data_IF_762418505530
#
_entry.id   IF_762418505530
#
_cell.length_a   1.000
_cell.length_b   1.000
_cell.length_c   1.000
_cell.angle_alpha   90.00
_cell.angle_beta   90.00
_cell.angle_gamma   90.00
#
_symmetry.space_group_name_H-M   'P 1'
#
loop_
_entity.id
_entity.type
_entity.pdbx_description
1 polymer ?
#
# COMPACT_ATOMS: atom_id res chain seq x y z
N UNK A 1 -52.73 -12.40 1.79
CA UNK A 1 -51.98 -11.67 2.20
C UNK A 1 -50.71 -11.54 1.51
N UNK A 2 -49.82 -11.29 0.73
CA UNK A 2 -48.71 -11.45 0.36
C UNK A 2 -48.27 -10.00 -0.44
N UNK A 3 -47.20 -9.32 0.02
CA UNK A 3 -46.56 -8.70 0.08
C UNK A 3 -45.03 -8.34 0.24
N UNK A 4 -44.29 -9.56 -0.58
CA UNK A 4 -42.93 -9.34 -0.74
C UNK A 4 -42.36 -7.77 -0.92
N UNK A 5 -41.69 -7.86 0.34
CA UNK A 5 -41.21 -6.30 0.46
C UNK A 5 -39.67 -6.35 -0.61
N UNK A 6 -39.48 -6.44 -1.97
CA UNK A 6 -38.45 -6.16 -2.74
C UNK A 6 -37.75 -5.32 -2.30
N UNK A 7 -36.48 -5.60 -1.46
CA UNK A 7 -35.40 -4.67 -1.42
C UNK A 7 -34.83 -4.36 -2.63
N UNK A 8 -35.00 -3.53 -3.06
CA UNK A 8 -34.28 -2.62 -4.11
C UNK A 8 -32.55 -2.59 -3.61
N UNK A 9 -32.00 -3.31 -3.99
CA UNK A 9 -30.39 -3.26 -4.21
C UNK A 9 -30.38 -2.25 -5.38
N UNK A 10 -30.13 -1.17 -5.34
CA UNK A 10 -29.78 0.11 -6.15
C UNK A 10 -28.42 -0.14 -6.52
N UNK A 11 -27.97 -1.18 -7.33
CA UNK A 11 -26.65 -0.83 -8.35
C UNK A 11 -26.07 0.12 -8.53
N UNK A 12 -25.49 1.08 -7.65
CA UNK A 12 -24.49 2.06 -8.05
C UNK A 12 -23.77 1.79 -9.25
N UNK A 13 -23.29 2.11 -10.66
CA UNK A 13 -22.35 1.74 -11.06
C UNK A 13 -20.77 2.72 -10.30
N UNK A 14 -20.06 2.60 -10.23
CA UNK A 14 -18.98 2.69 -9.71
C UNK A 14 -18.50 3.68 -10.25
N UNK A 15 -17.96 4.67 -9.82
CA UNK A 15 -17.72 6.07 -10.25
C UNK A 15 -16.26 5.97 -11.08
N UNK A 16 -15.58 6.75 -11.80
CA UNK A 16 -14.57 6.07 -12.14
C UNK A 16 -13.71 6.44 -11.58
N UNK A 17 -13.69 7.63 -10.67
CA UNK A 17 -12.54 7.25 -9.12
C UNK A 17 -12.39 5.94 -8.38
N UNK A 18 -13.92 5.60 -8.36
CA UNK A 18 -13.31 4.12 -7.40
C UNK A 18 -13.15 2.89 -8.42
N UNK A 19 -13.25 2.71 -9.23
CA UNK A 19 -12.11 2.25 -10.18
C UNK A 19 -11.07 2.62 -10.48
N UNK A 20 -10.37 3.41 -10.35
CA UNK A 20 -8.97 3.95 -10.11
C UNK A 20 -8.80 3.50 -8.96
N UNK A 21 -9.15 3.68 -7.51
CA UNK A 21 -8.76 3.57 -6.41
C UNK A 21 -8.50 1.79 -5.80
N UNK A 22 -10.14 1.08 -6.91
CA UNK A 22 -9.34 -0.16 -6.38
C UNK A 22 -8.34 -0.95 -6.88
N UNK A 23 -7.60 -0.10 -8.22
CA UNK A 23 -6.59 -0.75 -8.62
C UNK A 23 -5.87 -0.28 -7.97
N UNK A 24 -5.84 0.26 -6.81
CA UNK A 24 -4.42 0.25 -6.18
C UNK A 24 -4.21 -0.85 -4.85
N UNK A 25 -2.94 -1.46 -5.52
CA UNK A 25 -2.63 -2.39 -4.39
C UNK A 25 -2.88 -2.55 -3.01
N UNK A 26 -2.51 -0.77 -2.73
CA UNK A 26 -2.37 -0.61 -0.73
C UNK A 26 -4.08 -0.36 -0.66
N UNK A 27 -4.64 -0.92 0.68
CA UNK A 27 -5.54 0.03 0.93
C UNK A 27 -5.79 1.21 0.66
N UNK A 28 -7.30 1.83 0.92
CA UNK A 28 -7.28 3.48 0.66
C UNK A 28 -8.74 3.21 1.52
N UNK A 29 -9.17 4.02 2.58
CA UNK A 29 -10.36 4.22 2.84
C UNK A 29 -10.63 6.13 2.94
N UNK A 30 -11.33 6.22 3.37
CA UNK A 30 -12.23 7.59 4.00
C UNK A 30 -12.87 7.46 5.39
N UNK A 31 -12.41 8.39 5.56
CA UNK A 31 -13.27 8.69 7.14
C UNK A 31 -13.43 9.67 6.91
N UNK A 32 -15.38 9.83 7.51
CA UNK A 32 -16.05 11.26 7.88
C UNK A 32 -15.65 12.05 9.40
N UNK A 33 -16.32 13.32 9.15
CA UNK A 33 -16.07 13.90 10.48
C UNK A 33 -16.23 13.56 11.87
N UNK A 34 -17.01 12.45 11.94
CA UNK A 34 -17.75 11.51 12.87
C UNK A 34 -16.75 10.24 13.14
N UNK A 35 -15.89 10.25 12.96
CA UNK A 35 -15.24 9.10 12.52
C UNK A 35 -15.52 7.70 11.95
N UNK A 36 -16.66 7.95 11.24
CA UNK A 36 -16.98 6.45 10.30
C UNK A 36 -16.37 6.38 9.21
N UNK A 37 -16.26 4.91 8.66
CA UNK A 37 -15.40 4.84 7.52
C UNK A 37 -16.83 4.61 6.45
N UNK A 38 -16.42 6.03 5.13
CA UNK A 38 -17.49 5.90 4.30
C UNK A 38 -17.09 5.50 2.75
N UNK A 39 -15.34 5.41 2.78
CA UNK A 39 -15.29 4.61 1.77
C UNK A 39 -14.02 3.36 2.09
N UNK A 40 -14.11 2.34 1.10
CA UNK A 40 -13.08 1.02 2.02
C UNK A 40 -12.63 0.76 0.11
N UNK A 41 -11.34 1.06 -0.46
CA UNK A 41 -11.42 0.25 -2.15
C UNK A 41 -11.33 -1.13 -1.25
N UNK A 42 -11.32 -1.93 -2.96
CA UNK A 42 -10.93 -3.63 -2.73
C UNK A 42 -9.91 -4.05 -1.38
N UNK A 43 -8.86 -3.42 -2.19
CA UNK A 43 -7.59 -3.77 -1.29
C UNK A 43 -7.43 -3.97 0.49
N UNK A 44 -8.69 -2.75 0.38
CA UNK A 44 -8.82 -2.65 1.95
C UNK A 44 -9.79 -3.53 2.72
N UNK A 45 -10.92 -3.66 1.84
CA UNK A 45 -11.92 -4.59 2.01
C UNK A 45 -11.07 -6.36 2.13
N UNK A 46 -10.16 -6.50 1.47
CA UNK A 46 -9.81 -7.81 1.58
C UNK A 46 -8.76 -8.14 2.61
N UNK A 47 -8.09 -6.68 3.25
CA UNK A 47 -6.87 -6.88 3.69
C UNK A 47 -7.51 -6.03 5.49
N UNK A 48 -8.67 -5.56 5.79
CA UNK A 48 -9.21 -5.52 7.10
C UNK A 48 -10.26 -6.04 7.17
N UNK A 49 -10.69 -6.82 6.48
CA UNK A 49 -11.47 -8.34 7.40
C UNK A 49 -13.43 -7.96 6.52
N UNK A 50 -13.37 -7.88 5.14
CA UNK A 50 -14.75 -7.66 4.35
C UNK A 50 -15.61 -6.32 4.52
N UNK A 51 -16.66 -6.58 4.81
CA UNK A 51 -17.14 -5.18 4.95
C UNK A 51 -16.98 -4.13 5.73
N UNK A 52 -16.08 -3.17 5.65
CA UNK A 52 -15.55 -2.19 6.89
C UNK A 52 -16.37 -0.88 6.76
N UNK A 53 -17.06 -0.31 5.09
CA UNK A 53 -17.55 0.68 5.72
C UNK A 53 -19.11 0.44 6.15
N UNK A 54 -19.44 2.00 6.92
CA UNK A 54 -20.00 2.07 7.93
C UNK A 54 -19.98 1.62 9.40
N UNK A 55 -18.56 1.33 9.58
CA UNK A 55 -17.75 0.90 10.69
C UNK A 55 -17.30 2.81 11.62
N UNK A 56 -16.76 2.61 12.88
CA UNK A 56 -15.95 3.73 13.23
C UNK A 56 -14.61 3.12 12.69
N UNK A 57 -13.83 3.88 12.34
CA UNK A 57 -12.63 3.99 12.32
C UNK A 57 -11.77 3.11 13.36
N UNK A 58 -12.26 3.25 14.72
CA UNK A 58 -11.91 3.14 16.09
C UNK A 58 -12.34 1.24 16.24
N UNK A 59 -13.13 1.03 15.26
CA UNK A 59 -13.70 -0.22 15.47
C UNK A 59 -13.01 -1.17 14.27
N UNK A 60 -12.06 -0.39 13.52
CA UNK A 60 -11.50 -1.51 12.83
C UNK A 60 -9.73 -1.08 13.08
N UNK A 61 -9.64 -0.15 13.77
CA UNK A 61 -8.15 0.27 14.61
C UNK A 61 -8.19 0.57 16.29
N UNK A 62 -8.61 -0.86 16.98
CA UNK A 62 -8.94 -0.37 18.25
C UNK A 62 -8.08 0.32 19.04
N UNK A 63 -7.07 -0.13 19.03
CA UNK A 63 -5.70 0.51 19.71
C UNK A 63 -5.17 2.09 19.30
N UNK A 64 -6.23 2.83 18.22
CA UNK A 64 -5.79 3.96 18.19
C UNK A 64 -6.55 5.29 18.71
N UNK A 65 -6.17 5.44 19.37
CA UNK A 65 -7.43 7.12 20.52
C UNK A 65 -6.82 8.50 19.84
N UNK A 66 -6.08 8.94 19.33
CA UNK A 66 -5.66 10.20 18.82
C UNK A 66 -6.87 10.51 17.66
N UNK A 67 -7.40 11.38 17.77
CA UNK A 67 -8.28 12.04 16.60
C UNK A 67 -7.56 12.47 15.48
N UNK A 68 -7.84 12.03 14.17
CA UNK A 68 -7.55 12.19 13.85
C UNK A 68 -7.21 13.41 12.60
N UNK A 69 -7.77 14.80 13.08
CA UNK A 69 -7.50 15.80 12.89
C UNK A 69 -6.68 15.97 13.63
N UNK A 70 -5.98 15.92 14.85
CA UNK A 70 -4.64 16.57 15.92
C UNK A 70 -3.29 15.41 14.37
N UNK A 71 -3.35 14.24 14.48
CA UNK A 71 -2.28 13.86 13.75
C UNK A 71 -2.16 14.12 12.01
N UNK A 72 -3.08 14.64 11.28
CA UNK A 72 -3.11 15.48 10.41
C UNK A 72 -2.37 16.92 10.45
N UNK A 73 -2.61 17.47 11.85
CA UNK A 73 -1.78 18.82 11.79
C UNK A 73 -0.42 18.98 11.40
N UNK A 74 0.23 17.49 12.06
CA UNK A 74 2.08 17.33 12.05
C UNK A 74 2.03 16.72 10.80
N UNK A 75 1.31 16.99 9.98
CA UNK A 75 1.91 16.25 8.58
C UNK A 75 2.29 14.54 8.39
N UNK A 76 2.75 14.00 9.41
CA UNK A 76 3.58 13.31 10.02
C UNK A 76 2.33 11.69 9.84
N UNK A 77 3.14 10.34 9.12
CA UNK A 77 2.21 9.40 9.02
C UNK A 77 2.51 9.00 10.59
N UNK A 78 0.92 8.32 10.64
CA UNK A 78 1.37 7.69 12.49
C UNK A 78 0.52 5.96 11.89
N UNK A 79 1.18 5.43 13.41
CA UNK A 79 1.20 3.87 13.08
C UNK A 79 -0.36 3.73 13.60
N UNK A 80 -0.90 2.29 13.23
CA UNK A 80 -2.15 1.95 13.38
C UNK A 80 -2.03 0.20 13.82
N UNK A 81 -3.09 -0.50 14.25
CA UNK A 81 -2.43 -1.82 14.62
C UNK A 81 -4.28 -2.47 14.13
N UNK A 82 -4.85 -3.36 13.14
CA UNK A 82 -5.45 -3.64 12.97
C UNK A 82 -6.43 -4.29 13.82
N UNK A 83 -7.59 -5.43 13.69
CA UNK A 83 -7.63 -6.51 14.49
C UNK A 83 -7.11 -8.07 14.55
N UNK A 84 -6.83 -8.03 13.07
CA UNK A 84 -5.73 -8.95 12.49
C UNK A 84 -4.26 -8.82 13.12
N UNK A 85 -4.10 -7.87 13.71
CA UNK A 85 -2.94 -7.82 14.54
C UNK A 85 -1.56 -7.27 13.46
N UNK A 86 -2.13 -6.93 12.37
CA UNK A 86 -1.31 -6.42 11.16
C UNK A 86 -1.16 -5.04 11.43
N UNK A 87 0.05 -4.52 11.32
CA UNK A 87 0.59 -3.17 11.65
C UNK A 87 0.59 -1.94 10.25
N UNK A 88 -0.31 -1.02 10.33
CA UNK A 88 0.45 -0.06 9.01
C UNK A 88 0.51 1.51 9.40
N UNK A 89 1.47 1.66 8.29
CA UNK A 89 1.66 2.92 8.53
C UNK A 89 0.41 3.87 7.64
N UNK A 90 0.04 5.00 8.35
CA UNK A 90 -1.49 5.69 7.70
C UNK A 90 -0.88 6.91 7.18
N UNK A 91 -0.64 7.39 5.79
CA UNK A 91 -0.77 8.72 5.31
C UNK A 91 -2.27 9.63 5.45
N UNK A 92 -2.06 10.81 5.83
CA UNK A 92 -3.28 11.54 6.22
C UNK A 92 -3.58 12.17 4.63
N UNK A 93 -4.64 12.00 4.06
CA UNK A 93 -4.75 12.89 2.73
C UNK A 93 -5.10 14.53 3.04
N UNK A 94 -5.54 15.50 2.49
CA UNK A 94 -6.45 16.70 2.57
C UNK A 94 -7.69 16.82 3.22
N UNK A 95 -8.21 17.34 4.22
CA UNK A 95 -9.42 17.43 4.65
C UNK A 95 -10.54 17.78 3.31
N UNK A 96 -11.36 17.42 3.55
CA UNK A 96 -12.80 18.06 2.51
C UNK A 96 -13.91 18.03 3.60
N UNK A 97 -14.90 18.57 3.03
CA UNK A 97 -16.24 18.24 2.80
C UNK A 97 -16.48 17.09 3.10
N UNK A 98 -16.40 16.04 1.99
CA UNK A 98 -16.79 14.49 2.47
C UNK A 98 -16.29 13.59 4.06
N UNK A 99 -15.14 14.16 4.63
CA UNK A 99 -14.16 14.07 5.63
C UNK A 99 -12.36 13.85 4.56
N UNK A 100 -11.77 12.76 5.37
CA UNK A 100 -10.60 12.33 4.27
C UNK A 100 -9.55 11.42 4.64
N UNK A 101 -9.54 11.39 2.99
CA UNK A 101 -8.49 10.01 2.66
C UNK A 101 -7.53 9.16 3.55
N UNK A 102 -7.69 8.29 4.00
CA UNK A 102 -6.17 7.57 4.54
C UNK A 102 -5.44 6.70 3.49
N UNK A 103 -4.08 6.46 3.11
CA UNK A 103 -3.47 5.12 2.27
C UNK A 103 -2.67 4.55 3.76
N UNK A 104 -3.32 3.14 3.53
CA UNK A 104 -2.55 2.70 4.48
C UNK A 104 -1.19 1.76 3.41
N UNK A 105 -0.08 1.44 4.56
CA UNK A 105 0.47 0.80 4.21
C UNK A 105 1.18 -0.08 5.28
N UNK A 106 1.79 -1.38 4.85
CA UNK A 106 2.26 -2.50 6.09
C UNK A 106 3.46 -1.65 6.02
N UNK A 107 3.43 -1.80 7.49
CA UNK A 107 5.09 -1.46 8.54
C UNK A 107 5.63 -2.84 8.23
N UNK A 108 6.38 -3.30 6.98
CA UNK A 108 7.38 -4.24 6.45
C UNK A 108 8.60 -4.60 7.14
N UNK A 109 8.35 -4.33 8.91
CA UNK A 109 9.51 -4.24 10.04
C UNK A 109 9.91 -5.81 9.78
N UNK A 110 8.61 -6.47 8.76
CA UNK A 110 8.88 -7.93 9.09
C UNK A 110 9.18 -8.81 7.40
N UNK A 111 8.95 -8.06 6.57
CA UNK A 111 9.13 -8.04 5.35
C UNK A 111 10.63 -8.05 5.34
N UNK A 112 11.71 -9.56 5.63
CA UNK A 112 12.84 -9.80 4.73
C UNK A 112 12.75 -8.97 3.62
N UNK A 113 13.33 -8.21 3.07
CA UNK A 113 13.71 -7.39 1.72
C UNK A 113 14.21 -9.10 1.46
N UNK A 114 13.32 -9.32 0.61
CA UNK A 114 14.11 -9.97 -1.23
C UNK A 114 15.05 -8.95 -1.09
N UNK A 115 16.60 -9.45 -0.70
CA UNK A 115 17.74 -7.99 -0.90
C UNK A 115 18.05 -8.85 -2.50
N UNK A 116 16.85 -7.69 -3.09
CA UNK A 116 17.25 -7.51 -4.50
C UNK A 116 18.62 -6.78 -4.58
N UNK A 117 19.09 -7.29 -5.19
CA UNK A 117 20.58 -6.76 -4.80
C UNK A 117 20.50 -5.09 -5.54
N UNK A 118 19.89 -4.25 -5.79
CA UNK A 118 19.65 -3.53 -6.04
C UNK A 118 20.01 -1.66 -5.23
N UNK A 119 20.76 -1.34 -5.91
CA UNK A 119 20.86 -0.15 -5.16
C UNK A 119 19.43 0.86 -5.65
N UNK A 120 19.53 0.72 -4.33
CA UNK A 120 17.67 1.92 -3.37
C UNK A 120 17.54 3.93 -4.41
N UNK A 121 18.33 4.07 -4.65
CA UNK A 121 18.74 5.21 -4.86
C UNK A 121 18.41 5.29 -6.85
N UNK A 122 19.30 4.10 -7.52
CA UNK A 122 19.27 4.18 -8.72
C UNK A 122 18.72 3.53 -9.70
N UNK A 123 18.14 1.89 -8.66
CA UNK A 123 17.73 0.74 -9.26
C UNK A 123 18.48 -0.06 -9.94
N UNK A 124 19.94 0.45 -9.86
CA UNK A 124 21.23 -0.45 -10.68
C UNK A 124 21.60 -1.73 -9.80
N UNK A 125 21.91 -2.71 -9.92
CA UNK A 125 22.83 -3.57 -9.61
C UNK A 125 23.75 -3.65 -8.43
N UNK A 126 24.24 -3.64 -7.14
CA UNK A 126 24.56 -3.45 -6.68
C UNK A 126 26.06 -4.49 -6.54
N UNK A 127 27.17 -3.65 -6.28
CA UNK A 127 28.48 -5.17 -6.27
C UNK A 127 28.24 -6.67 -6.64
N UNK A 128 27.46 -7.00 -5.67
CA UNK A 128 27.59 -8.16 -5.03
C UNK A 128 26.93 -8.65 -6.88
N UNK A 129 25.71 -7.93 -6.90
CA UNK A 129 24.73 -8.56 -8.31
C UNK A 129 25.95 -8.22 -9.31
N UNK A 130 26.32 -7.34 -9.92
CA UNK A 130 27.50 -6.96 -10.60
C UNK A 130 28.06 -8.04 -10.40
N UNK A 131 28.98 -9.03 -10.08
CA UNK A 131 30.02 -9.74 -9.51
C UNK A 131 30.01 -11.27 -9.94
N UNK A 132 27.78 -11.52 -9.62
CA UNK A 132 27.74 -12.42 -9.83
C UNK A 132 27.33 -12.71 -11.28
N UNK A 133 26.82 -11.61 -12.07
CA UNK A 133 26.17 -11.40 -13.41
C UNK A 133 27.73 -11.83 -14.41
N UNK A 134 28.98 -10.73 -13.51
CA UNK A 134 30.22 -11.28 -14.11
C UNK A 134 30.70 -12.72 -14.43
N UNK A 135 30.55 -13.23 -13.31
CA UNK A 135 30.85 -14.53 -12.73
C UNK A 135 30.17 -15.52 -13.89
N UNK A 136 28.73 -15.16 -13.41
CA UNK A 136 27.94 -16.47 -14.90
C UNK A 136 28.44 -15.97 -16.07
N UNK A 137 28.63 -14.74 -16.93
CA UNK A 137 29.36 -14.29 -17.63
C UNK A 137 30.51 -14.59 -17.60
N UNK A 138 31.43 -14.80 -17.09
CA UNK A 138 32.68 -15.95 -17.50
C UNK A 138 32.65 -17.11 -17.03
N UNK A 139 31.56 -17.70 -16.43
CA UNK A 139 31.31 -19.46 -16.60
C UNK A 139 30.58 -20.02 -18.05
N UNK A 140 29.46 -19.51 -18.52
CA UNK A 140 28.86 -19.85 -19.66
C UNK A 140 29.34 -19.51 -21.04
N UNK A 141 30.04 -21.18 -21.56
CA UNK A 141 30.99 -20.99 -23.13
C UNK A 141 32.12 -21.40 -23.21
N UNK A 142 32.82 -21.83 -24.53
CA UNK A 142 34.18 -22.18 -24.65
C UNK A 142 35.05 -20.78 -24.41
N UNK A 143 35.72 -20.90 -24.18
CA UNK A 143 36.64 -20.29 -23.51
C UNK A 143 37.36 -19.05 -24.73
N UNK A 144 37.46 -19.41 -26.15
CA UNK A 144 37.92 -18.80 -27.05
C UNK A 144 37.17 -17.82 -27.93
N UNK A 145 35.73 -17.33 -27.60
CA UNK A 145 34.87 -16.78 -28.32
C UNK A 145 34.16 -15.91 -26.90
N UNK A 146 34.89 -16.08 -26.28
CA UNK A 146 33.77 -15.03 -24.62
C UNK A 146 34.60 -13.72 -24.67
N UNK A 147 34.06 -12.81 -24.96
CA UNK A 147 34.71 -11.65 -24.74
C UNK A 147 33.48 -10.51 -23.61
N UNK A 148 34.05 -10.70 -22.29
CA UNK A 148 33.69 -9.50 -21.54
C UNK A 148 34.31 -8.12 -21.30
N UNK A 149 33.31 -7.17 -21.37
CA UNK A 149 33.80 -5.82 -21.40
C UNK A 149 33.46 -5.32 -20.21
N UNK A 150 34.21 -4.44 -19.10
CA UNK A 150 33.92 -3.95 -18.12
C UNK A 150 34.46 -2.45 -18.01
N UNK A 151 33.03 -1.13 -18.36
CA UNK A 151 33.66 -0.20 -18.29
C UNK A 151 33.24 0.72 -16.88
N UNK A 152 33.68 1.46 -15.86
CA UNK A 152 33.82 2.00 -14.90
C UNK A 152 33.77 3.36 -15.38
N UNK A 153 32.65 4.22 -15.09
CA UNK A 153 32.32 5.40 -15.34
C UNK A 153 32.40 6.06 -13.79
N UNK A 154 32.93 6.91 -13.44
CA UNK A 154 32.92 7.66 -12.17
C UNK A 154 31.95 9.76 -12.42
N UNK A 155 31.50 9.92 -11.45
CA UNK A 155 30.69 11.43 -11.03
C UNK A 155 31.21 12.22 -10.79
N UNK A 156 31.67 12.87 -11.29
CA UNK A 156 32.17 14.22 -10.56
C UNK A 156 31.30 15.26 -9.76
#
# INVERSE_FOLDING_TARGET
MTALHLAVIESRLPSSSDVLLDSLAHPVLTVDHDGELTYANASAQVLLGGWIVGLRFTDVFPDHKEPLDRLATDGKPFMVTSKAHARYRVFLGASSVAGRALSLFPDDTDASSVTIDEDELTGLLKRNGLNAGLETALAAGPILTRRVATHCIDLD
#
